data_IF_084566667453
#
_entry.id   IF_084566667453
#
_cell.length_a   1.000
_cell.length_b   1.000
_cell.length_c   1.000
_cell.angle_alpha   90.00
_cell.angle_beta   90.00
_cell.angle_gamma   90.00
#
_symmetry.space_group_name_H-M   'P 1'
#
loop_
_entity.id
_entity.type
_entity.pdbx_description
1 polymer ?
#
# COMPACT_ATOMS: atom_id res chain seq x y z
N UNK A 1 37.52 -25.34 8.86
CA UNK A 1 36.31 -25.04 8.49
C UNK A 1 35.79 -25.11 10.28
N UNK A 2 34.79 -23.21 9.25
CA UNK A 2 33.94 -23.29 10.88
C UNK A 2 33.27 -24.12 11.30
N UNK A 3 33.19 -24.33 12.97
CA UNK A 3 32.62 -24.99 13.16
C UNK A 3 31.98 -24.29 14.42
N UNK A 4 30.89 -23.75 14.45
CA UNK A 4 30.27 -23.15 16.26
C UNK A 4 30.43 -23.96 16.96
N UNK A 5 29.64 -25.08 16.96
CA UNK A 5 29.25 -25.94 18.61
C UNK A 5 30.76 -26.24 18.93
N UNK A 6 31.73 -26.12 18.65
CA UNK A 6 32.84 -26.27 19.42
C UNK A 6 32.97 -25.51 20.56
N UNK A 7 32.42 -24.39 20.38
CA UNK A 7 32.49 -23.77 21.68
C UNK A 7 30.91 -23.80 22.73
N UNK A 8 31.32 -24.07 24.21
CA UNK A 8 29.87 -24.44 24.89
C UNK A 8 28.94 -23.32 24.93
N UNK A 9 29.27 -22.07 25.12
CA UNK A 9 28.38 -21.00 24.97
C UNK A 9 27.35 -20.92 23.73
N UNK A 10 28.00 -21.44 22.46
CA UNK A 10 27.31 -21.42 21.36
C UNK A 10 25.91 -22.32 21.11
N UNK A 11 26.47 -24.01 21.55
CA UNK A 11 25.90 -25.03 21.72
C UNK A 11 24.33 -24.68 21.29
N UNK A 12 23.85 -23.85 22.80
CA UNK A 12 22.05 -23.81 22.80
C UNK A 12 21.83 -23.21 21.56
N UNK A 13 22.48 -22.63 20.46
CA UNK A 13 21.84 -21.46 19.45
C UNK A 13 21.55 -22.63 18.49
N UNK A 14 22.00 -23.58 18.27
CA UNK A 14 21.96 -25.07 17.00
C UNK A 14 20.67 -25.07 16.79
N UNK A 15 19.91 -25.02 17.91
CA UNK A 15 18.41 -25.30 17.67
C UNK A 15 18.10 -24.03 17.00
N UNK A 16 18.07 -23.11 17.46
CA UNK A 16 17.94 -21.42 17.00
C UNK A 16 18.04 -21.60 15.23
N UNK A 17 19.33 -21.95 14.81
CA UNK A 17 19.82 -21.88 13.77
C UNK A 17 18.86 -23.11 13.08
N UNK A 18 18.43 -23.99 13.30
CA UNK A 18 17.98 -25.04 12.71
C UNK A 18 16.19 -24.57 12.40
N UNK A 19 15.67 -24.09 13.58
CA UNK A 19 14.08 -23.02 13.45
C UNK A 19 14.47 -22.25 12.43
N UNK A 20 15.60 -21.29 12.31
CA UNK A 20 15.94 -20.36 11.10
C UNK A 20 16.06 -20.50 9.71
N UNK A 21 16.67 -21.61 9.84
CA UNK A 21 16.86 -22.49 8.48
C UNK A 21 15.41 -23.02 7.60
N UNK A 22 14.55 -23.81 8.57
CA UNK A 22 12.56 -23.84 8.54
C UNK A 22 12.42 -22.46 8.10
N UNK A 23 12.18 -21.46 8.87
CA UNK A 23 11.55 -20.38 8.61
C UNK A 23 12.40 -19.52 7.41
N UNK A 24 13.54 -19.93 6.75
CA UNK A 24 13.60 -19.49 5.56
C UNK A 24 13.37 -19.91 4.12
N UNK A 25 13.27 -21.77 4.69
CA UNK A 25 12.72 -22.32 3.73
C UNK A 25 10.90 -21.81 3.12
N UNK A 26 10.25 -22.00 4.16
CA UNK A 26 8.86 -21.12 4.33
C UNK A 26 8.79 -20.09 3.62
N UNK A 27 9.77 -18.64 3.74
CA UNK A 27 9.55 -17.59 3.28
C UNK A 27 10.34 -17.79 1.84
N UNK A 28 11.14 -18.76 1.53
CA UNK A 28 11.26 -18.83 0.40
C UNK A 28 9.93 -19.52 -0.62
N UNK A 29 9.63 -20.19 0.10
CA UNK A 29 8.28 -21.01 -0.55
C UNK A 29 7.22 -19.65 -0.48
N UNK A 30 7.18 -18.67 0.22
CA UNK A 30 5.86 -17.91 0.74
C UNK A 30 6.10 -16.66 -0.72
N UNK A 31 7.06 -16.35 -1.22
CA UNK A 31 7.81 -15.52 -2.59
C UNK A 31 7.60 -16.32 -3.96
N UNK A 32 6.78 -17.59 -4.10
CA UNK A 32 6.20 -18.40 -4.77
C UNK A 32 5.04 -17.96 -5.43
N UNK A 33 4.31 -18.26 -4.31
CA UNK A 33 2.63 -17.44 -4.17
C UNK A 33 2.73 -16.06 -4.81
N UNK A 34 3.91 -15.71 -4.28
CA UNK A 34 3.76 -14.01 -4.56
C UNK A 34 4.47 -13.76 -5.87
N UNK A 35 5.11 -14.19 -6.47
CA UNK A 35 5.86 -14.10 -7.90
C UNK A 35 4.67 -14.99 -8.63
N UNK A 36 4.27 -15.91 -8.68
CA UNK A 36 3.16 -16.03 -9.12
C UNK A 36 1.95 -15.38 -9.46
N UNK A 37 1.61 -14.71 -8.29
CA UNK A 37 0.10 -13.90 -8.55
C UNK A 37 0.75 -12.01 -9.11
N UNK A 38 2.06 -12.16 -8.61
CA UNK A 38 2.36 -10.82 -9.27
C UNK A 38 2.14 -10.73 -10.97
N UNK A 39 2.98 -12.20 -11.93
CA UNK A 39 2.91 -11.92 -12.81
C UNK A 39 1.79 -12.24 -13.37
N UNK A 40 0.59 -13.12 -12.65
CA UNK A 40 -0.74 -13.26 -13.27
C UNK A 40 -1.19 -11.97 -13.24
N UNK A 41 -1.09 -10.95 -12.57
CA UNK A 41 -1.92 -9.61 -12.33
C UNK A 41 -1.09 -8.77 -13.14
N UNK A 42 0.10 -8.74 -13.83
CA UNK A 42 0.66 -8.13 -14.62
C UNK A 42 0.32 -8.23 -16.05
N UNK A 43 0.19 -9.53 -16.20
CA UNK A 43 -0.61 -10.17 -17.68
C UNK A 43 -2.50 -10.25 -18.10
N UNK A 44 -2.67 -10.96 -17.16
CA UNK A 44 -4.13 -11.25 -17.08
C UNK A 44 -4.53 -10.50 -15.63
N UNK A 45 -4.56 -9.98 -14.89
CA UNK A 45 -5.55 -9.29 -13.90
C UNK A 45 -6.25 -8.27 -14.55
N UNK A 46 -7.36 -7.95 -14.07
CA UNK A 46 -8.59 -7.21 -14.08
C UNK A 46 -7.61 -5.51 -14.06
N UNK A 47 -8.06 -4.72 -14.82
CA UNK A 47 -7.69 -3.42 -14.41
C UNK A 47 -8.78 -3.10 -12.93
N UNK A 48 -7.79 -2.15 -12.15
CA UNK A 48 -8.12 -1.74 -10.72
C UNK A 48 -8.98 -0.30 -11.41
N UNK A 49 -9.93 0.54 -10.61
CA UNK A 49 -10.49 1.65 -10.40
C UNK A 49 -9.38 2.55 -10.33
N UNK A 50 -9.71 3.99 -10.99
CA UNK A 50 -8.78 4.69 -9.98
C UNK A 50 -8.13 4.50 -8.57
N UNK A 51 -8.83 4.65 -7.32
CA UNK A 51 -9.21 4.81 -6.40
C UNK A 51 -9.65 3.31 -5.49
N UNK A 52 -9.30 2.06 -5.62
CA UNK A 52 -10.04 1.05 -5.33
C UNK A 52 -9.79 1.18 -3.35
N UNK A 53 -9.18 2.13 -2.73
CA UNK A 53 -8.77 2.07 -1.43
C UNK A 53 -9.75 3.36 -0.53
N UNK A 54 -10.12 3.90 -1.53
CA UNK A 54 -10.89 5.29 -0.61
C UNK A 54 -10.07 6.15 0.01
N UNK A 55 -8.72 6.41 -0.67
CA UNK A 55 -7.89 7.25 -0.08
C UNK A 55 -7.77 8.60 -0.34
N UNK A 56 -7.80 9.16 0.40
CA UNK A 56 -8.16 11.01 0.13
C UNK A 56 -6.89 11.58 -0.70
N UNK A 57 -5.71 11.22 -0.64
CA UNK A 57 -4.41 12.11 -1.12
C UNK A 57 -4.54 12.24 -2.34
N UNK A 58 -3.69 13.02 -3.28
CA UNK A 58 -3.83 13.12 -5.01
C UNK A 58 -3.38 12.39 -5.39
N UNK A 59 -2.40 11.39 -4.92
CA UNK A 59 -2.09 10.48 -5.80
C UNK A 59 -3.16 9.22 -6.30
N UNK A 60 -4.25 9.43 -5.57
CA UNK A 60 -5.16 8.41 -5.73
C UNK A 60 -6.28 9.20 -7.05
N UNK A 61 -5.97 10.46 -7.34
CA UNK A 61 -6.57 11.00 -8.14
C UNK A 61 -6.07 11.16 -10.21
N UNK A 62 -4.80 11.13 -9.93
CA UNK A 62 -3.84 10.79 -10.48
C UNK A 62 -4.04 9.55 -12.12
N UNK A 63 -4.63 10.33 -13.19
CA UNK A 63 -4.94 8.73 -14.17
C UNK A 63 -3.39 7.76 -13.98
N UNK A 64 -3.63 6.42 -14.51
CA UNK A 64 -3.21 5.70 -14.74
C UNK A 64 -3.24 4.96 -15.70
N UNK A 65 -1.81 4.97 -16.25
CA UNK A 65 -0.88 5.27 -16.32
C UNK A 65 -0.62 7.19 -16.18
N UNK A 66 0.35 7.02 -15.47
CA UNK A 66 0.49 8.94 -14.89
C UNK A 66 1.29 9.42 -16.36
N UNK A 67 0.31 10.69 -16.42
CA UNK A 67 0.97 11.45 -17.86
C UNK A 67 2.28 12.30 -17.34
N UNK A 68 2.88 12.70 -18.25
CA UNK A 68 4.33 13.60 -18.13
C UNK A 68 3.80 14.89 -17.11
N UNK A 69 4.75 15.30 -16.11
CA UNK A 69 4.07 16.05 -15.01
C UNK A 69 3.14 15.10 -13.86
N UNK A 70 2.89 14.57 -13.64
CA UNK A 70 2.13 13.53 -13.21
C UNK A 70 0.13 13.57 -13.34
N UNK A 71 0.37 15.31 -13.64
CA UNK A 71 -1.00 15.81 -14.23
C UNK A 71 -1.92 16.07 -15.61
N UNK A 72 -0.83 15.74 -15.85
CA UNK A 72 -1.25 16.46 -17.53
C UNK A 72 -1.66 18.38 -18.21
N UNK A 73 -2.59 18.66 -18.30
CA UNK A 73 -3.16 19.87 -18.56
C UNK A 73 -3.61 20.73 -17.40
N UNK A 74 -3.99 19.80 -16.07
CA UNK A 74 -5.01 20.68 -15.39
C UNK A 74 -4.30 19.94 -13.40
N UNK A 75 -4.09 20.68 -12.86
CA UNK A 75 -3.77 21.02 -11.41
C UNK A 75 -4.31 20.60 -10.71
N UNK A 76 -4.94 19.73 -9.62
CA UNK A 76 -6.00 19.78 -8.89
C UNK A 76 -5.97 20.62 -7.96
N UNK A 77 -6.66 21.57 -7.78
CA UNK A 77 -7.15 21.80 -6.45
C UNK A 77 -6.90 21.51 -5.31
N UNK A 78 -6.72 21.92 -4.06
CA UNK A 78 -7.05 20.80 -2.70
C UNK A 78 -7.70 21.97 -1.77
N UNK A 79 -9.14 21.25 -1.74
CA UNK A 79 -9.58 22.17 -0.32
C UNK A 79 -9.70 21.52 1.01
N UNK A 80 -8.55 20.11 1.39
CA UNK A 80 -8.75 19.92 2.50
C UNK A 80 -7.31 18.87 2.91
N UNK A 81 -7.01 18.70 4.11
CA UNK A 81 -5.90 17.72 4.33
C UNK A 81 -6.67 16.38 3.89
N UNK A 82 -5.32 15.77 4.02
CA UNK A 82 -5.10 13.94 3.43
C UNK A 82 -5.87 13.01 4.39
N UNK A 83 -6.05 13.46 5.91
CA UNK A 83 -6.39 12.53 6.31
C UNK A 83 -8.39 12.75 6.52
N UNK A 84 -9.05 13.55 5.95
CA UNK A 84 -10.32 13.90 6.28
C UNK A 84 -11.10 12.70 6.26
N UNK A 85 -11.24 11.53 6.70
CA UNK A 85 -12.16 10.83 6.94
C UNK A 85 -13.12 10.92 8.22
N UNK A 86 -14.48 10.43 7.74
CA UNK A 86 -15.28 10.27 8.62
C UNK A 86 -15.63 11.98 9.10
N UNK A 87 -15.44 12.67 7.46
CA UNK A 87 -15.81 13.94 8.05
C UNK A 87 -17.14 14.51 8.16
N UNK A 88 -17.84 14.96 8.97
CA UNK A 88 -19.40 15.47 9.13
C UNK A 88 -19.69 16.34 7.86
N UNK A 89 -19.43 16.43 6.71
CA UNK A 89 -19.92 17.35 5.86
C UNK A 89 -20.23 16.39 4.55
N UNK A 90 -19.50 15.01 4.86
CA UNK A 90 -20.08 14.00 3.43
C UNK A 90 -20.58 12.52 4.02
N UNK A 91 -21.97 11.94 3.48
CA UNK A 91 -22.21 10.66 3.88
C UNK A 91 -20.95 9.86 4.22
N UNK A 92 -19.58 9.44 3.23
CA UNK A 92 -18.99 8.39 2.89
C UNK A 92 -17.79 8.66 3.90
N UNK A 93 -17.26 7.74 4.36
CA UNK A 93 -16.08 7.82 5.47
C UNK A 93 -15.12 8.55 4.74
N UNK A 94 -14.63 8.75 3.16
CA UNK A 94 -13.71 9.20 3.06
C UNK A 94 -13.96 10.18 2.18
N UNK A 95 -12.97 11.80 2.47
CA UNK A 95 -13.35 13.07 1.26
C UNK A 95 -11.88 13.35 0.98
N UNK A 96 -11.69 13.04 -0.18
CA UNK A 96 -10.34 13.61 -0.94
C UNK A 96 -10.39 15.14 -1.25
N UNK A 97 -8.71 15.22 -1.17
CA UNK A 97 -8.66 16.68 -0.99
C UNK A 97 -9.09 17.56 -2.04
N UNK A 98 -9.22 16.87 -3.34
CA UNK A 98 -9.65 17.49 -4.62
C UNK A 98 -11.30 17.56 -4.52
N UNK A 99 -11.80 17.24 -4.12
CA UNK A 99 -13.76 17.01 -4.03
C UNK A 99 -14.32 18.45 -2.93
N UNK A 100 -14.59 19.29 -3.79
CA UNK A 100 -15.42 20.66 -3.89
C UNK A 100 -16.64 20.18 -2.66
N UNK A 101 -17.15 21.03 -1.73
CA UNK A 101 -18.28 21.36 -1.02
C UNK A 101 -18.92 21.66 -2.14
N UNK A 102 -20.13 21.38 -2.01
CA UNK A 102 -21.99 22.44 -2.83
C UNK A 102 -22.02 23.63 -1.94
N UNK A 103 -21.51 24.78 -2.20
CA UNK A 103 -21.96 25.88 -2.11
C UNK A 103 -23.05 25.74 -0.67
N UNK A 104 -24.05 24.99 -0.65
CA UNK A 104 -25.09 24.62 0.50
C UNK A 104 -24.39 24.36 1.99
N UNK A 105 -23.73 23.56 1.80
CA UNK A 105 -22.50 22.77 3.08
C UNK A 105 -22.30 23.98 3.99
N UNK A 106 -21.41 24.43 3.59
CA UNK A 106 -20.46 25.76 4.03
C UNK A 106 -21.03 26.80 4.84
N UNK A 107 -22.54 26.56 5.04
CA UNK A 107 -23.57 27.89 5.74
C UNK A 107 -23.66 27.36 7.16
N UNK A 108 -23.49 26.24 7.59
CA UNK A 108 -23.74 26.11 8.84
C UNK A 108 -22.64 25.11 9.86
N UNK A 109 -21.57 26.76 10.38
CA UNK A 109 -20.81 26.45 11.47
C UNK A 109 -21.09 28.36 12.01
#
# INVERSE_FOLDING_TARGET
IYNPTQYEFLQNLQWWNVLITWGAFALGLAQIFFVINFFWSLFAGKKAPLNPWQSNTLEWIAPSPPPHLNWGDRIPTVYRGPYEYSSPEVAEDWFPQNRSLPARAAARH
#
